data_IF_834522271539
#
_entry.id   IF_834522271539
#
_cell.length_a   1.000
_cell.length_b   1.000
_cell.length_c   1.000
_cell.angle_alpha   90.00
_cell.angle_beta   90.00
_cell.angle_gamma   90.00
#
_symmetry.space_group_name_H-M   'P 1'
#
loop_
_entity.id
_entity.type
_entity.pdbx_description
1 polymer ?
#
# COMPACT_ATOMS: atom_id res chain seq x y z
N UNK A 1 -8.17 11.65 -1.41
CA UNK A 1 -7.95 10.07 -1.88
C UNK A 1 -9.09 9.19 -1.56
N UNK A 2 -9.54 9.00 -3.01
CA UNK A 2 -10.33 7.65 -2.36
C UNK A 2 -9.56 6.42 -2.08
N UNK A 3 -10.60 6.54 -0.47
CA UNK A 3 -10.64 5.40 0.21
C UNK A 3 -12.31 4.64 -0.23
N UNK A 4 -11.82 3.19 0.03
CA UNK A 4 -13.19 2.28 -0.36
C UNK A 4 -12.71 1.14 0.93
N UNK A 5 -13.72 1.30 1.90
CA UNK A 5 -13.45 -0.24 2.42
C UNK A 5 -14.49 -1.19 2.05
N UNK A 6 -13.95 -2.24 1.25
CA UNK A 6 -14.09 -2.93 0.57
C UNK A 6 -14.92 -4.77 1.40
N UNK A 7 -14.69 -4.25 2.70
CA UNK A 7 -15.05 -5.19 3.90
C UNK A 7 -14.38 -4.78 5.00
N UNK A 8 -14.77 -5.41 6.19
CA UNK A 8 -14.78 -4.80 7.24
C UNK A 8 -12.77 -4.62 7.76
N UNK A 9 -12.17 -5.56 7.10
CA UNK A 9 -10.73 -5.53 6.92
C UNK A 9 -10.09 -5.97 5.52
N UNK A 10 -10.67 -4.84 4.89
CA UNK A 10 -9.80 -4.38 3.82
C UNK A 10 -10.30 -3.56 3.05
N UNK A 11 -9.07 -2.56 2.74
CA UNK A 11 -8.99 -1.04 2.63
C UNK A 11 -8.85 -0.59 1.42
N UNK A 12 -9.70 -0.44 -0.01
CA UNK A 12 -8.55 -0.07 -1.38
C UNK A 12 -8.67 1.52 -1.01
N UNK A 13 -6.85 1.99 -1.49
CA UNK A 13 -6.82 3.31 -1.76
C UNK A 13 -6.23 3.26 -3.03
N UNK A 14 -7.37 4.38 -3.48
CA UNK A 14 -6.31 4.76 -4.96
C UNK A 14 -5.25 6.15 -5.12
N UNK A 15 -4.26 6.14 -5.10
CA UNK A 15 -3.02 6.48 -4.85
C UNK A 15 -2.82 7.02 -5.61
N UNK A 16 -2.24 8.29 -5.52
CA UNK A 16 -1.47 9.71 -6.54
C UNK A 16 -0.23 9.95 -6.49
N UNK A 17 0.27 11.18 -7.11
CA UNK A 17 1.69 11.64 -6.59
C UNK A 17 1.45 12.52 -5.44
N UNK A 18 3.06 13.06 -5.42
CA UNK A 18 3.17 13.87 -4.00
C UNK A 18 2.64 15.27 -4.31
N UNK A 19 1.91 16.23 -3.59
CA UNK A 19 2.22 15.58 -2.25
C UNK A 19 1.00 15.43 -1.95
N UNK A 20 -0.06 14.69 -2.20
CA UNK A 20 -1.15 13.72 -2.12
C UNK A 20 -0.82 12.81 -1.72
N UNK A 21 0.29 11.68 -2.52
CA UNK A 21 0.54 10.82 -1.68
C UNK A 21 1.01 10.75 -0.16
N UNK A 22 2.00 11.66 0.22
CA UNK A 22 2.31 11.38 1.56
C UNK A 22 1.09 12.24 2.58
N UNK A 23 -0.10 12.55 2.26
CA UNK A 23 -0.94 12.79 3.23
C UNK A 23 -1.83 11.50 3.18
N UNK A 24 -1.87 11.05 2.05
CA UNK A 24 -3.19 9.76 1.73
C UNK A 24 -2.04 8.82 2.92
N UNK A 25 -0.85 8.59 2.70
CA UNK A 25 -0.46 7.23 3.62
C UNK A 25 0.03 7.88 5.13
N UNK A 26 -0.35 8.82 5.40
CA UNK A 26 -0.43 9.64 6.47
C UNK A 26 -1.91 8.96 7.16
N UNK A 27 -2.97 9.05 6.57
CA UNK A 27 -4.06 8.43 7.03
C UNK A 27 -4.31 7.41 7.08
N UNK A 28 -3.81 6.11 6.03
CA UNK A 28 -3.55 4.85 6.21
C UNK A 28 -2.85 4.29 7.28
N UNK A 29 -2.00 5.13 7.46
CA UNK A 29 -0.94 4.83 8.98
C UNK A 29 -1.76 5.00 10.19
N UNK A 30 -2.29 5.90 10.03
CA UNK A 30 -3.08 6.10 11.28
C UNK A 30 -4.04 5.62 11.83
N UNK A 31 -4.99 4.61 10.47
CA UNK A 31 -5.66 3.89 10.59
C UNK A 31 -5.35 2.33 11.07
N UNK A 32 -4.43 2.16 10.54
CA UNK A 32 -4.02 1.37 11.00
C UNK A 32 -3.24 0.77 12.35
N UNK A 33 -2.29 1.79 13.15
CA UNK A 33 -2.33 2.34 14.21
C UNK A 33 -3.94 2.17 14.96
N UNK A 34 -4.97 2.42 14.51
CA UNK A 34 -6.01 2.51 15.41
C UNK A 34 -6.98 0.97 15.69
N UNK A 35 -6.46 0.27 14.01
CA UNK A 35 -7.62 -0.35 14.19
C UNK A 35 -6.32 -1.89 14.35
N UNK A 36 -6.57 -2.57 15.67
CA UNK A 36 -5.31 -3.34 15.70
C UNK A 36 -5.42 -4.58 15.58
N UNK A 37 -6.33 -5.05 14.81
CA UNK A 37 -6.86 -6.21 14.03
C UNK A 37 -6.16 -6.39 12.60
N UNK A 38 -6.25 -7.61 11.80
CA UNK A 38 -5.70 -7.80 11.08
C UNK A 38 -6.63 -7.06 9.41
N UNK A 39 -5.90 -6.31 9.35
CA UNK A 39 -6.46 -4.63 8.54
C UNK A 39 -5.50 -4.97 7.21
N UNK A 40 -6.38 -4.82 6.11
CA UNK A 40 -5.64 -5.74 4.89
C UNK A 40 -5.51 -4.17 3.64
N UNK A 41 -4.46 -3.95 3.41
CA UNK A 41 -4.34 -2.40 2.23
C UNK A 41 -4.50 -3.03 0.77
N UNK A 42 -5.22 -2.45 0.14
CA UNK A 42 -5.00 -2.64 -1.41
C UNK A 42 -4.71 -1.43 -1.73
N UNK A 43 -3.22 -0.92 -2.01
CA UNK A 43 -2.92 0.36 -2.63
C UNK A 43 -2.99 0.41 -4.43
N UNK A 44 -3.93 0.59 -4.82
CA UNK A 44 -3.97 1.15 -6.48
C UNK A 44 -2.89 2.25 -6.81
N UNK A 45 -1.78 1.62 -7.46
CA UNK A 45 -0.37 2.48 -7.52
C UNK A 45 -0.58 3.07 -9.03
N UNK A 46 -1.38 2.98 -9.53
CA UNK A 46 -1.73 2.85 -11.37
C UNK A 46 -1.47 5.12 -11.74
N UNK A 47 -1.72 5.56 -10.68
CA UNK A 47 -1.52 6.91 -10.13
C UNK A 47 -0.42 7.62 -9.66
N UNK A 48 0.27 6.92 -9.19
CA UNK A 48 1.88 6.86 -8.81
C UNK A 48 3.31 7.36 -9.65
N UNK A 49 3.61 8.07 -10.15
CA UNK A 49 4.43 8.03 -11.66
C UNK A 49 6.08 8.18 -11.02
N UNK A 50 6.25 8.44 -9.42
CA UNK A 50 7.74 8.47 -8.76
C UNK A 50 7.35 8.29 -6.92
N UNK A 51 8.43 8.24 -6.42
CA UNK A 51 8.73 8.32 -5.08
C UNK A 51 10.01 8.58 -4.67
N UNK A 52 9.51 9.26 -3.51
CA UNK A 52 11.14 10.35 -3.07
C UNK A 52 10.97 9.63 -1.90
N UNK A 53 12.52 9.44 -0.82
CA UNK A 53 12.67 9.69 0.17
C UNK A 53 11.32 9.40 1.48
N UNK A 54 10.59 10.52 1.38
CA UNK A 54 9.92 10.52 2.43
C UNK A 54 8.57 9.79 2.01
N UNK A 55 7.77 9.51 0.67
CA UNK A 55 6.88 8.30 0.27
C UNK A 55 7.87 6.93 0.49
N UNK A 56 8.81 6.73 0.28
CA UNK A 56 9.09 5.64 0.58
C UNK A 56 9.38 5.15 2.22
N UNK A 57 9.75 6.40 3.10
CA UNK A 57 9.56 6.04 4.42
C UNK A 57 8.09 5.65 5.11
N UNK A 58 7.26 6.77 4.65
CA UNK A 58 5.95 6.29 4.59
C UNK A 58 5.21 5.02 4.30
N UNK A 59 6.01 4.39 2.97
CA UNK A 59 4.99 3.32 2.68
C UNK A 59 5.61 2.13 3.52
N UNK A 60 7.25 1.66 3.87
CA UNK A 60 7.61 1.17 5.35
C UNK A 60 7.09 1.32 6.26
N UNK A 61 6.77 2.19 7.05
CA UNK A 61 6.06 2.78 8.12
C UNK A 61 4.34 2.30 8.21
N UNK A 62 3.99 2.56 7.25
CA UNK A 62 2.42 1.42 6.85
C UNK A 62 2.99 0.31 7.00
N UNK A 63 4.07 -0.45 6.02
CA UNK A 63 4.32 -1.98 6.10
C UNK A 63 4.04 -2.13 7.62
N UNK A 64 5.13 -2.02 7.84
CA UNK A 64 5.20 -2.41 9.33
C UNK A 64 4.57 -2.13 10.68
N UNK A 65 3.21 -1.40 10.04
CA UNK A 65 2.22 -1.24 11.34
C UNK A 65 1.09 -2.33 10.93
N UNK A 66 1.15 -2.52 9.63
CA UNK A 66 0.18 -3.37 9.35
C UNK A 66 0.71 -4.58 9.49
N UNK A 67 1.91 -5.16 9.50
CA UNK A 67 2.73 -6.53 9.79
C UNK A 67 2.03 -6.67 11.34
N UNK A 68 2.93 -5.88 11.78
CA UNK A 68 2.63 -6.14 13.18
C UNK A 68 1.53 -6.41 13.81
N UNK A 69 0.28 -6.24 13.23
CA UNK A 69 -0.96 -6.38 13.36
C UNK A 69 -1.78 -7.32 13.05
N UNK A 70 -0.89 -7.78 12.03
CA UNK A 70 -1.13 -9.22 11.43
C UNK A 70 -1.95 -8.92 10.04
N UNK A 71 -1.95 -7.75 9.49
CA UNK A 71 -2.48 -7.31 8.21
C UNK A 71 -2.04 -7.72 7.61
N UNK A 72 -1.43 -6.97 5.85
CA UNK A 72 -1.05 -7.35 4.46
C UNK A 72 -1.38 -5.52 3.70
N UNK A 73 -0.30 -5.38 3.22
CA UNK A 73 0.06 -4.54 2.25
C UNK A 73 0.24 -4.77 1.21
N UNK A 74 -0.86 -4.51 0.09
CA UNK A 74 -0.66 -5.01 -1.64
C UNK A 74 -0.34 -3.96 -2.31
N UNK A 75 0.27 -3.59 -3.22
CA UNK A 75 0.65 -2.51 -4.21
C UNK A 75 0.66 -3.42 -5.45
N UNK A 76 -0.49 -2.37 -5.67
CA UNK A 76 -0.65 -3.36 -7.76
C UNK A 76 -0.70 -1.76 -8.53
N UNK A 77 -0.72 -2.41 -9.71
CA UNK A 77 -0.48 -1.61 -10.91
C UNK A 77 0.69 -0.43 -10.51
N UNK A 78 2.11 -1.09 -10.06
CA UNK A 78 2.99 -0.39 -9.81
C UNK A 78 3.56 -0.28 -11.25
N UNK A 79 3.98 0.94 -11.95
CA UNK A 79 4.15 1.47 -13.19
C UNK A 79 5.98 0.95 -12.99
N UNK A 80 6.67 1.45 -14.28
CA UNK A 80 7.84 0.82 -14.50
C UNK A 80 8.84 2.37 -13.55
N UNK A 81 8.95 3.28 -13.92
CA UNK A 81 9.70 3.92 -13.03
C UNK A 81 9.71 3.60 -11.95
N UNK A 82 8.44 3.44 -11.14
CA UNK A 82 8.73 3.12 -9.74
C UNK A 82 9.16 1.89 -9.33
N UNK A 83 8.60 0.97 -10.18
CA UNK A 83 9.37 -0.55 -9.91
C UNK A 83 10.35 -0.57 -10.02
N UNK A 84 11.75 0.26 -11.17
CA UNK A 84 13.05 0.73 -10.72
C UNK A 84 13.49 1.14 -9.68
N UNK A 85 12.96 2.61 -9.09
CA UNK A 85 12.89 2.32 -7.74
C UNK A 85 13.48 1.58 -6.57
N UNK A 86 12.51 0.73 -6.17
CA UNK A 86 11.84 0.01 -5.56
C UNK A 86 13.09 -1.58 -5.93
N UNK A 87 13.31 -1.35 -6.86
CA UNK A 87 14.63 -2.38 -7.48
C UNK A 87 15.64 -1.99 -6.94
N UNK A 88 16.04 -0.87 -7.43
CA UNK A 88 17.79 -0.55 -6.70
C UNK A 88 17.68 -0.38 -5.42
N UNK A 89 16.71 0.10 -4.73
CA UNK A 89 16.51 0.04 -3.23
C UNK A 89 16.35 -1.03 -2.37
N UNK A 90 16.14 -2.48 -3.50
CA UNK A 90 16.02 -3.35 -2.43
C UNK A 90 14.57 -3.72 -1.82
N UNK A 91 13.32 -2.66 -2.13
CA UNK A 91 12.38 -2.50 -0.80
C UNK A 91 11.22 -3.86 -1.93
N UNK A 92 11.48 -3.89 -3.45
CA UNK A 92 11.09 -4.73 -4.38
C UNK A 92 10.39 -6.13 -3.20
N UNK A 93 11.37 -6.42 -2.25
CA UNK A 93 11.56 -7.73 -1.55
C UNK A 93 10.42 -7.78 -0.32
N UNK A 94 10.43 -6.06 0.20
CA UNK A 94 9.02 -5.96 1.14
C UNK A 94 8.16 -5.78 0.94
N UNK A 95 7.38 -5.63 -0.40
CA UNK A 95 6.04 -5.66 -0.29
C UNK A 95 5.21 -6.94 -1.27
N UNK A 96 3.90 -7.05 -1.07
CA UNK A 96 3.05 -7.60 -1.86
C UNK A 96 2.95 -6.96 -3.42
N UNK A 97 3.27 -7.67 -4.76
CA UNK A 97 2.74 -7.07 -5.39
C UNK A 97 1.62 -7.29 -6.35
N UNK A 98 0.52 -6.98 -7.42
CA UNK A 98 -0.02 -7.78 -8.03
C UNK A 98 -0.37 -6.42 -9.47
N UNK A 99 -0.51 -7.28 -10.60
CA UNK A 99 -1.01 -6.77 -11.46
C UNK A 99 -2.13 -5.79 -11.40
N UNK A 100 -3.02 -6.05 -10.42
CA UNK A 100 -4.37 -5.10 -10.85
C UNK A 100 -4.79 -5.16 -9.46
N UNK A 101 -5.85 -4.68 -9.01
CA UNK A 101 -6.81 -4.09 -7.87
C UNK A 101 -7.76 -5.78 -7.67
N UNK A 102 -8.47 -6.18 -8.32
CA UNK A 102 -8.77 -7.14 -8.26
C UNK A 102 -8.50 -8.61 -8.00
N UNK A 103 -6.56 -9.26 -8.27
CA UNK A 103 -6.08 -9.71 -7.84
C UNK A 103 -5.26 -9.42 -6.62
N UNK A 104 -5.07 -8.29 -6.43
CA UNK A 104 -4.69 -7.86 -5.07
C UNK A 104 -5.83 -8.55 -3.92
N UNK A 105 -7.10 -7.61 -4.07
CA UNK A 105 -8.10 -8.36 -3.44
C UNK A 105 -8.61 -9.86 -3.46
N UNK A 106 -8.24 -10.99 -4.48
CA UNK A 106 -7.90 -12.02 -3.79
C UNK A 106 -7.23 -12.56 -3.01
N UNK A 107 -6.05 -12.00 -3.24
CA UNK A 107 -4.77 -12.50 -2.45
C UNK A 107 -4.93 -12.16 -0.88
N UNK A 108 -5.40 -10.93 -0.92
CA UNK A 108 -5.94 -10.32 0.72
C UNK A 108 -7.03 -11.44 1.21
N UNK A 109 -7.66 -11.70 0.29
CA UNK A 109 -9.03 -13.08 0.85
C UNK A 109 -8.49 -14.38 1.59
N UNK A 110 -7.41 -14.82 0.46
CA UNK A 110 -6.63 -16.02 0.52
C UNK A 110 -5.60 -16.07 1.64
N UNK A 111 -5.46 -14.67 2.37
CA UNK A 111 -3.79 -14.56 3.13
C UNK A 111 -2.63 -14.71 2.52
N UNK A 112 -2.61 -14.53 1.11
CA UNK A 112 -1.28 -14.82 0.49
C UNK A 112 -0.58 -13.29 0.26
#
# INVERSE_FOLDING_TARGET
MPLSDWSENIVIGEMTDEPVLGDDLKVLIARAEKKQVDLHFVLDMRGVTYLNSSSIAQLLQLRKTVVAAKGSLHLCGVNDAVWSILLMTGLDRLFKFTDDVPTALTAAQLGL
#
